data_IF_786126392090
#
_entry.id   IF_786126392090
#
_cell.length_a   1.000
_cell.length_b   1.000
_cell.length_c   1.000
_cell.angle_alpha   90.00
_cell.angle_beta   90.00
_cell.angle_gamma   90.00
#
_symmetry.space_group_name_H-M   'P 1'
#
loop_
_entity.id
_entity.type
_entity.pdbx_description
1 polymer ?
#
# COMPACT_ATOMS: atom_id res chain seq x y z
N UNK A 1 -21.10 -2.97 -11.21
CA UNK A 1 -20.09 -3.73 -12.55
C UNK A 1 -21.02 -5.13 -12.89
N UNK A 2 -21.76 -5.68 -14.01
CA UNK A 2 -22.50 -6.58 -13.55
C UNK A 2 -21.77 -7.75 -13.81
N UNK A 3 -21.81 -8.83 -12.70
CA UNK A 3 -21.05 -9.80 -12.07
C UNK A 3 -19.98 -9.51 -11.21
N UNK A 4 -19.90 -8.31 -11.01
CA UNK A 4 -18.76 -8.13 -10.44
C UNK A 4 -18.80 -6.96 -8.99
N UNK A 5 -17.77 -6.87 -7.97
CA UNK A 5 -17.86 -6.40 -7.16
C UNK A 5 -16.90 -4.71 -7.30
N UNK A 6 -17.46 -3.87 -6.92
CA UNK A 6 -17.40 -2.29 -6.87
C UNK A 6 -16.32 -2.14 -5.41
N UNK A 7 -15.41 -1.64 -5.31
CA UNK A 7 -14.89 -1.23 -3.77
C UNK A 7 -13.89 -0.42 -4.27
N UNK A 8 -14.07 0.94 -2.93
CA UNK A 8 -12.96 1.75 -2.99
C UNK A 8 -12.77 2.59 -1.92
N UNK A 9 -11.84 2.56 -1.72
CA UNK A 9 -10.99 3.62 -0.65
C UNK A 9 -10.42 5.01 -0.67
N UNK A 10 -11.03 5.79 0.16
CA UNK A 10 -10.87 7.28 -0.10
C UNK A 10 -9.90 7.59 1.60
N UNK A 11 -9.15 8.17 1.30
CA UNK A 11 -7.61 8.66 2.29
C UNK A 11 -7.65 10.14 2.23
N UNK A 12 -8.67 10.90 2.75
CA UNK A 12 -8.20 12.52 2.47
C UNK A 12 -6.98 13.03 3.00
N UNK A 13 -6.47 12.34 3.72
CA UNK A 13 -4.60 13.04 4.08
C UNK A 13 -3.78 11.87 4.20
N UNK A 14 -3.17 11.45 3.21
CA UNK A 14 -2.10 10.69 2.88
C UNK A 14 -0.87 11.25 3.28
N UNK A 15 -0.18 12.05 4.01
CA UNK A 15 0.84 12.87 4.06
C UNK A 15 2.49 11.84 4.06
N UNK A 16 2.70 11.76 2.72
CA UNK A 16 3.72 10.76 2.07
C UNK A 16 5.14 12.03 1.17
N UNK A 17 5.93 11.20 1.11
CA UNK A 17 7.25 11.58 0.53
C UNK A 17 8.26 10.58 0.53
N UNK A 18 9.09 11.16 -0.91
CA UNK A 18 9.93 10.17 -1.72
C UNK A 18 11.60 10.59 -1.83
N UNK A 19 11.37 12.16 -0.96
CA UNK A 19 13.17 12.84 -0.77
C UNK A 19 12.92 13.64 0.75
N UNK A 20 14.21 13.19 1.24
CA UNK A 20 14.32 13.86 2.68
C UNK A 20 14.20 13.27 4.20
N UNK A 21 14.26 13.70 4.96
CA UNK A 21 14.32 12.75 6.41
C UNK A 21 14.95 11.13 6.04
N UNK A 22 14.54 10.39 6.24
CA UNK A 22 14.42 9.30 6.51
C UNK A 22 14.99 8.11 4.93
N UNK A 23 14.29 9.18 4.00
CA UNK A 23 13.82 8.30 2.27
C UNK A 23 15.60 8.25 1.66
N UNK A 24 16.53 8.95 2.62
CA UNK A 24 18.03 8.85 1.99
C UNK A 24 18.58 7.75 2.76
N UNK A 25 18.24 7.07 3.54
CA UNK A 25 18.77 5.99 4.62
C UNK A 25 18.74 4.98 3.84
N UNK A 26 19.70 3.63 3.62
CA UNK A 26 20.04 3.00 2.32
C UNK A 26 18.84 2.06 2.60
N UNK A 27 18.33 1.17 3.83
CA UNK A 27 17.14 0.10 3.58
C UNK A 27 16.13 1.00 2.78
N UNK A 28 15.79 2.07 3.34
CA UNK A 28 14.49 3.13 3.22
C UNK A 28 14.42 3.15 1.84
N UNK A 29 15.68 3.93 1.08
CA UNK A 29 16.06 4.31 0.07
C UNK A 29 16.18 3.12 -1.31
N UNK A 30 16.28 2.01 -0.67
CA UNK A 30 16.45 0.45 -1.42
C UNK A 30 14.90 0.50 -1.66
N UNK A 31 14.02 0.19 -0.65
CA UNK A 31 12.27 0.19 -0.85
C UNK A 31 11.95 1.30 -1.38
N UNK A 32 12.39 2.60 -2.00
CA UNK A 32 11.58 2.85 -2.49
C UNK A 32 12.09 3.00 -4.19
N UNK A 33 13.47 2.20 -4.65
CA UNK A 33 13.67 2.64 -5.69
C UNK A 33 13.06 0.82 -6.27
N UNK A 34 12.88 -0.01 -5.10
CA UNK A 34 11.98 -1.27 -5.84
C UNK A 34 10.78 -0.79 -5.82
N UNK A 35 10.28 0.05 -5.33
CA UNK A 35 8.68 0.59 -5.63
C UNK A 35 9.08 1.30 -7.26
N UNK A 36 9.70 1.65 -7.55
CA UNK A 36 10.30 3.02 -9.24
C UNK A 36 9.94 3.98 -8.82
N UNK A 37 10.11 4.06 -7.06
CA UNK A 37 9.75 6.24 -6.79
C UNK A 37 10.68 6.91 -5.93
N UNK A 38 11.82 6.08 -5.65
CA UNK A 38 12.83 6.55 -5.35
C UNK A 38 13.21 8.01 -5.98
N UNK A 39 13.49 9.29 -4.94
CA UNK A 39 13.95 10.45 -5.24
C UNK A 39 12.20 11.33 -5.32
N UNK A 40 13.05 12.66 -6.44
CA UNK A 40 11.60 13.42 -6.60
C UNK A 40 11.05 13.67 -7.41
N UNK A 41 11.43 12.46 -8.88
CA UNK A 41 10.48 12.59 -9.71
C UNK A 41 10.58 13.89 -10.92
N UNK A 42 10.33 13.45 -12.32
CA UNK A 42 10.24 14.68 -13.23
C UNK A 42 8.62 14.58 -13.40
N UNK A 43 7.84 15.21 -13.69
CA UNK A 43 8.14 16.68 -12.97
C UNK A 43 8.32 16.65 -10.95
N UNK A 44 8.98 17.47 -10.40
CA UNK A 44 9.33 17.60 -9.46
C UNK A 44 7.70 17.44 -8.39
N UNK A 45 7.97 16.03 -7.59
CA UNK A 45 6.57 15.14 -6.80
C UNK A 45 5.89 14.28 -7.90
N UNK A 46 6.04 14.31 -8.34
CA UNK A 46 5.54 13.04 -9.33
C UNK A 46 5.77 11.67 -8.97
N UNK A 47 6.90 11.44 -8.09
CA UNK A 47 7.43 10.45 -7.51
C UNK A 47 6.54 9.98 -5.70
N UNK A 48 6.32 10.91 -5.15
CA UNK A 48 5.52 11.40 -3.91
C UNK A 48 4.45 11.33 -4.13
N UNK A 49 3.59 11.61 -5.36
CA UNK A 49 2.25 10.81 -5.67
C UNK A 49 1.98 9.71 -5.62
N UNK A 50 2.56 8.83 -6.65
CA UNK A 50 2.57 7.65 -7.25
C UNK A 50 2.94 6.90 -5.78
N UNK A 51 3.39 7.12 -4.94
CA UNK A 51 4.10 6.47 -3.81
C UNK A 51 2.99 7.16 -2.74
N UNK A 52 2.00 8.16 -3.27
CA UNK A 52 0.92 8.22 -2.39
C UNK A 52 -0.49 7.30 -2.76
N UNK A 53 -0.25 6.92 -4.66
CA UNK A 53 -0.89 5.87 -5.15
C UNK A 53 -0.81 4.62 -4.84
N UNK A 54 0.33 4.01 -5.29
CA UNK A 54 0.78 2.39 -4.12
C UNK A 54 -0.02 2.27 -3.04
N UNK A 55 0.15 3.04 -1.96
CA UNK A 55 0.08 3.21 -0.61
C UNK A 55 -1.62 2.87 -0.10
N UNK A 56 -2.26 3.70 -1.10
CA UNK A 56 -3.73 3.64 -1.36
C UNK A 56 -4.12 2.26 -1.98
N UNK A 57 -3.78 1.52 -3.00
CA UNK A 57 -3.69 0.63 -3.59
C UNK A 57 -3.55 -0.50 -2.50
N UNK A 58 -2.60 -0.22 -1.86
CA UNK A 58 -1.97 -1.85 -1.28
C UNK A 58 -2.71 -1.45 -0.12
N UNK A 59 -3.50 0.39 0.69
CA UNK A 59 -4.43 -0.64 1.45
C UNK A 59 -5.82 -0.89 0.90
N UNK A 60 -6.42 -0.87 -0.25
CA UNK A 60 -7.68 -1.24 -0.96
C UNK A 60 -7.25 -2.69 -0.77
N UNK A 61 -5.97 -3.00 -1.50
CA UNK A 61 -6.19 -4.84 -1.63
C UNK A 61 -6.36 -5.70 -0.17
N UNK A 62 -5.14 -5.29 0.61
CA UNK A 62 -5.61 -5.35 2.09
C UNK A 62 -7.29 -5.62 2.83
N UNK A 63 -7.65 -4.45 2.57
CA UNK A 63 -9.44 -4.40 2.85
C UNK A 63 -9.82 -5.30 2.10
N UNK A 64 -9.76 -5.42 1.19
CA UNK A 64 -10.20 -6.93 -0.40
C UNK A 64 -10.50 -8.24 0.56
N UNK A 65 -8.88 -8.14 0.67
CA UNK A 65 -8.25 -9.55 1.15
C UNK A 65 -8.92 -9.83 2.84
N UNK A 66 -8.87 -8.79 3.57
CA UNK A 66 -9.46 -9.26 4.79
C UNK A 66 -11.03 -9.43 4.75
N UNK A 67 -11.50 -8.58 4.09
CA UNK A 67 -13.10 -8.66 3.70
C UNK A 67 -13.58 -9.88 3.38
N UNK A 68 -12.56 -10.61 2.38
CA UNK A 68 -12.73 -11.52 1.92
C UNK A 68 -12.50 -13.51 3.08
N UNK A 69 -11.52 -13.15 3.44
CA UNK A 69 -11.01 -13.95 4.71
C UNK A 69 -12.21 -13.98 5.52
N UNK A 70 -12.79 -12.65 5.97
CA UNK A 70 -14.07 -12.85 7.03
C UNK A 70 -15.32 -12.81 6.79
N UNK A 71 -16.22 -12.68 5.12
CA UNK A 71 -16.60 -13.71 4.61
C UNK A 71 -16.92 -15.14 4.54
N UNK A 72 -15.62 -15.67 4.27
CA UNK A 72 -15.31 -17.23 4.13
C UNK A 72 -15.11 -17.67 5.59
N UNK A 73 -15.10 -16.77 7.01
CA UNK A 73 -15.03 -17.38 7.71
C UNK A 73 -13.50 -17.89 8.20
N UNK A 74 -12.57 -17.44 7.09
CA UNK A 74 -11.21 -18.18 7.15
C UNK A 74 -10.06 -17.69 7.99
N UNK A 75 -10.68 -16.36 8.53
CA UNK A 75 -9.79 -15.52 9.27
C UNK A 75 -8.94 -15.84 10.56
N UNK A 76 -9.37 -16.78 10.95
CA UNK A 76 -9.22 -17.42 12.14
C UNK A 76 -8.40 -18.64 12.22
N UNK A 77 -8.36 -19.48 10.99
CA UNK A 77 -7.86 -20.42 10.20
C UNK A 77 -6.64 -19.86 10.21
N UNK A 78 -6.38 -19.01 9.12
CA UNK A 78 -5.59 -18.16 8.40
C UNK A 78 -4.45 -17.73 9.88
N UNK A 79 -5.27 -17.27 10.69
CA UNK A 79 -3.88 -16.77 11.87
C UNK A 79 -3.48 -17.67 12.61
N UNK A 80 -4.16 -19.07 12.60
CA UNK A 80 -3.96 -20.22 13.66
C UNK A 80 -2.64 -20.65 12.46
N UNK A 81 -2.73 -21.01 11.58
CA UNK A 81 -1.70 -21.43 10.58
C UNK A 81 -0.42 -20.67 10.14
N UNK A 82 -1.02 -19.77 9.80
CA UNK A 82 0.25 -18.31 9.32
C UNK A 82 0.29 -17.81 10.59
N UNK A 83 -0.21 -17.06 11.27
CA UNK A 83 0.22 -16.02 12.80
C UNK A 83 1.63 -16.61 13.35
N UNK A 84 2.54 -15.15 13.46
CA UNK A 84 3.79 -15.65 13.92
C UNK A 84 3.68 -15.01 15.43
N UNK A 85 2.96 -15.21 16.48
CA UNK A 85 2.94 -14.71 17.37
C UNK A 85 2.04 -13.71 18.05
#
# INVERSE_FOLDING_TARGET
>A
VEGGVYVSVSIPSLPVGTVGGGTGVETQHECLAMLGVAGGGDPPGANAKAFGEIVAAAVLAGELSLLGALAAQHLARAHQNLGRG
#
